data_IF_419376146010
#
_entry.id   IF_419376146010
#
_cell.length_a   1.000
_cell.length_b   1.000
_cell.length_c   1.000
_cell.angle_alpha   90.00
_cell.angle_beta   90.00
_cell.angle_gamma   90.00
#
_symmetry.space_group_name_H-M   'P 1'
#
loop_
_entity.id
_entity.type
_entity.pdbx_description
1 polymer ?
#
# COMPACT_ATOMS: atom_id res chain seq x y z
N UNK A 1 31.70 -7.54 -6.48
CA UNK A 1 32.87 -7.03 -5.34
C UNK A 1 32.15 -5.92 -5.03
N UNK A 2 31.83 -4.58 -6.40
CA UNK A 2 31.05 -3.10 -5.87
C UNK A 2 30.04 -3.69 -4.41
N UNK A 3 29.30 -4.30 -4.83
CA UNK A 3 28.12 -4.64 -3.56
C UNK A 3 29.04 -5.80 -2.36
N UNK A 4 29.67 -6.27 -1.97
CA UNK A 4 29.68 -6.87 -1.43
C UNK A 4 30.61 -5.58 -0.40
N UNK A 5 31.24 -4.77 -0.80
CA UNK A 5 31.97 -3.70 -0.47
C UNK A 5 31.24 -2.44 0.24
N UNK A 6 29.70 -2.06 -0.59
CA UNK A 6 28.98 -1.16 0.03
C UNK A 6 28.38 -1.96 0.97
N UNK A 7 27.73 -3.40 0.94
CA UNK A 7 27.02 -4.05 2.24
C UNK A 7 27.62 -3.87 3.72
N UNK A 8 29.54 -4.03 3.31
CA UNK A 8 30.31 -3.98 4.06
C UNK A 8 30.67 -2.60 4.69
N UNK A 9 30.01 -1.33 4.20
CA UNK A 9 30.04 -0.09 4.61
C UNK A 9 28.16 0.04 5.01
N UNK A 10 27.55 -0.59 5.04
CA UNK A 10 26.13 -0.76 5.52
C UNK A 10 24.94 -0.14 4.81
N UNK A 11 25.81 0.04 3.42
CA UNK A 11 24.76 0.12 2.37
C UNK A 11 24.01 -1.01 1.78
N UNK A 12 22.64 -0.32 1.26
CA UNK A 12 21.82 -1.63 0.91
C UNK A 12 20.71 -1.39 -0.46
N UNK A 13 20.91 -2.03 -1.47
CA UNK A 13 20.28 -1.96 -2.48
C UNK A 13 18.86 -1.78 -2.00
N UNK A 14 18.03 -0.84 -2.90
CA UNK A 14 17.17 0.01 -2.89
C UNK A 14 16.10 -1.11 -3.53
N UNK A 15 16.79 -1.96 -4.37
CA UNK A 15 16.22 -3.13 -5.09
C UNK A 15 15.48 -4.39 -3.98
N UNK A 16 16.73 -4.87 -3.50
CA UNK A 16 16.61 -5.79 -2.44
C UNK A 16 15.24 -5.20 -1.41
N UNK A 17 15.49 -4.49 -1.43
CA UNK A 17 14.47 -3.41 0.05
C UNK A 17 13.30 -4.13 -0.25
N UNK A 18 12.45 -3.14 -1.99
CA UNK A 18 11.42 -3.24 -2.38
C UNK A 18 11.44 -5.26 -2.37
N UNK A 19 12.22 -5.54 -2.93
CA UNK A 19 11.53 -6.74 -2.97
C UNK A 19 11.29 -7.54 -1.61
N UNK A 20 11.78 -7.26 -0.70
CA UNK A 20 11.91 -8.27 0.46
C UNK A 20 10.37 -6.74 0.99
N UNK A 21 9.78 -5.70 0.98
CA UNK A 21 8.51 -5.00 1.15
C UNK A 21 7.28 -5.70 0.48
N UNK A 22 7.39 -6.24 -0.83
CA UNK A 22 6.19 -7.21 -1.41
C UNK A 22 5.91 -8.42 -0.60
N UNK A 23 6.26 -8.85 0.14
CA UNK A 23 6.66 -9.96 0.95
C UNK A 23 5.96 -11.29 0.09
N UNK A 24 6.88 -11.12 -0.48
CA UNK A 24 6.92 -12.71 -1.15
C UNK A 24 6.53 -12.66 -2.75
N UNK A 25 5.21 -11.85 -3.03
CA UNK A 25 4.36 -11.41 -4.39
C UNK A 25 4.13 -10.13 -4.78
N UNK A 26 3.50 -9.21 -4.13
CA UNK A 26 2.92 -8.18 -4.51
C UNK A 26 2.57 -7.55 -3.37
N UNK A 27 2.59 -6.00 -2.54
CA UNK A 27 2.12 -5.45 -1.91
C UNK A 27 0.67 -4.65 -2.75
N UNK A 28 0.56 -4.46 -4.41
CA UNK A 28 -0.56 -3.94 -4.85
C UNK A 28 -1.44 -4.94 -4.25
N UNK A 29 -1.36 -6.11 -4.39
CA UNK A 29 -2.09 -7.20 -4.64
C UNK A 29 -2.52 -7.88 -3.01
N UNK A 30 -1.50 -7.36 -1.92
CA UNK A 30 -2.30 -7.12 -0.57
C UNK A 30 -3.08 -6.62 -0.25
N UNK A 31 -2.75 -5.17 -0.74
CA UNK A 31 -3.35 -3.82 -0.62
C UNK A 31 -5.36 -4.60 -1.18
N UNK A 32 -5.00 -4.64 -2.79
CA UNK A 32 -6.50 -5.14 -3.49
C UNK A 32 -7.10 -6.78 -2.28
N UNK A 33 -6.72 -7.42 -2.34
CA UNK A 33 -6.98 -8.26 -1.43
C UNK A 33 -7.76 -7.76 0.10
N UNK A 34 -6.92 -7.06 0.93
CA UNK A 34 -7.44 -6.22 1.47
C UNK A 34 -8.87 -5.70 1.47
N UNK A 35 -9.05 -4.53 0.46
CA UNK A 35 -9.63 -4.02 0.01
C UNK A 35 -11.16 -4.89 -0.35
N UNK A 36 -11.04 -6.00 -1.19
CA UNK A 36 -11.76 -6.82 -1.42
C UNK A 36 -12.32 -7.26 -0.29
N UNK A 37 -11.77 -7.87 0.89
CA UNK A 37 -12.30 -7.96 1.67
C UNK A 37 -13.13 -6.71 2.53
N UNK A 38 -12.76 -5.63 3.37
CA UNK A 38 -13.37 -4.98 3.53
C UNK A 38 -14.70 -4.60 2.69
N UNK A 39 -14.91 -4.75 1.76
CA UNK A 39 -16.03 -4.39 0.77
C UNK A 39 -16.90 -5.65 1.11
N UNK A 40 -16.56 -6.75 1.27
CA UNK A 40 -17.39 -8.39 1.35
C UNK A 40 -17.99 -7.96 2.40
N UNK A 41 -17.10 -7.63 3.43
CA UNK A 41 -17.25 -7.23 4.75
C UNK A 41 -18.57 -6.68 4.85
N UNK A 42 -18.48 -5.06 4.23
CA UNK A 42 -19.92 -4.39 4.24
C UNK A 42 -20.82 -4.97 3.64
N UNK A 43 -20.72 -5.46 2.70
CA UNK A 43 -21.60 -5.91 1.57
C UNK A 43 -22.51 -6.95 2.70
N UNK A 44 -22.06 -7.74 3.06
CA UNK A 44 -22.63 -9.03 3.68
C UNK A 44 -22.58 -9.18 4.96
N UNK A 45 -22.49 -8.11 5.42
CA UNK A 45 -22.82 -8.19 7.20
C UNK A 45 -22.99 -6.40 7.54
N UNK A 46 -23.22 -6.45 9.34
CA UNK A 46 -23.88 -5.13 9.83
C UNK A 46 -22.26 -4.96 10.83
N UNK A 47 -20.93 -5.93 10.74
CA UNK A 47 -20.67 -6.02 11.71
C UNK A 47 -19.02 -4.37 11.57
N UNK A 48 -19.17 -3.77 10.68
CA UNK A 48 -18.86 -2.42 10.45
C UNK A 48 -19.59 -1.49 11.35
N UNK A 49 -20.75 -1.48 11.81
CA UNK A 49 -22.25 -0.81 12.01
C UNK A 49 -21.84 -0.66 13.18
N UNK A 50 -21.42 -2.24 14.01
CA UNK A 50 -21.94 -2.45 15.52
C UNK A 50 -20.32 -2.00 17.00
N UNK A 51 -19.35 -1.43 15.53
CA UNK A 51 -18.81 -1.09 16.73
C UNK A 51 -17.53 0.15 16.09
N UNK A 52 -17.05 1.49 16.34
CA UNK A 52 -16.11 2.43 15.56
C UNK A 52 -14.93 1.46 15.65
N UNK A 53 -14.69 0.72 16.44
CA UNK A 53 -13.40 -0.28 16.21
C UNK A 53 -12.64 -0.87 15.21
N UNK A 54 -13.70 -1.51 14.60
CA UNK A 54 -13.71 -2.78 13.39
C UNK A 54 -13.21 -1.84 12.68
N UNK A 55 -14.19 -0.69 11.85
CA UNK A 55 -13.74 0.25 10.94
C UNK A 55 -12.40 0.87 10.82
N UNK A 56 -12.05 1.45 11.84
CA UNK A 56 -10.49 1.85 12.35
C UNK A 56 -9.63 0.70 12.44
N UNK A 57 -9.75 -0.15 12.83
CA UNK A 57 -8.99 -1.38 12.60
C UNK A 57 -8.19 -1.57 10.83
N UNK A 58 -9.20 -1.95 10.29
CA UNK A 58 -9.28 -2.02 9.09
C UNK A 58 -8.44 -0.87 8.39
N UNK A 59 -8.72 0.31 8.49
CA UNK A 59 -8.24 1.42 7.83
C UNK A 59 -7.14 1.78 8.58
N UNK A 60 -6.70 1.09 9.02
CA UNK A 60 -4.77 1.05 9.79
C UNK A 60 -4.37 0.13 9.12
N UNK A 61 -4.72 -0.78 9.16
CA UNK A 61 -3.82 -1.82 8.15
C UNK A 61 -4.26 -1.64 6.63
N UNK A 62 -5.16 -0.76 5.79
CA UNK A 62 -5.21 0.10 4.99
C UNK A 62 -4.00 0.79 4.84
N UNK A 63 -3.87 1.61 5.30
CA UNK A 63 -3.04 3.07 5.71
C UNK A 63 -1.41 2.16 5.86
N UNK A 64 -1.44 1.32 6.55
CA UNK A 64 -0.11 -0.10 6.71
C UNK A 64 0.56 0.52 5.20
N UNK A 65 -0.29 -0.60 4.40
CA UNK A 65 -0.21 -1.38 3.04
C UNK A 65 -0.17 0.24 2.30
N UNK A 66 -0.75 0.78 2.14
CA UNK A 66 -0.68 2.05 1.43
C UNK A 66 0.87 2.74 1.34
N UNK A 67 1.00 2.71 2.77
CA UNK A 67 2.96 3.01 2.86
C UNK A 67 4.08 2.16 2.35
N UNK A 68 3.59 0.91 2.69
CA UNK A 68 4.20 -0.38 1.85
C UNK A 68 4.61 -0.13 0.25
N UNK A 69 3.01 0.07 0.08
CA UNK A 69 2.75 0.37 -1.84
C UNK A 69 3.87 1.51 -2.32
N UNK A 70 3.53 2.55 -1.64
CA UNK A 70 4.58 3.97 -1.35
C UNK A 70 5.83 3.52 -1.69
N UNK A 71 6.38 3.11 -0.51
CA UNK A 71 7.50 2.77 -0.32
C UNK A 71 8.11 1.62 -1.87
N UNK A 72 7.24 0.68 -2.15
CA UNK A 72 7.95 -0.13 -3.07
C UNK A 72 7.45 0.38 -4.18
N UNK A 73 6.68 1.06 -4.90
CA UNK A 73 6.29 1.78 -6.09
C UNK A 73 6.60 3.17 -6.33
N UNK A 74 7.54 4.12 -5.16
CA UNK A 74 7.13 5.54 -5.43
C UNK A 74 6.28 6.00 -6.04
N UNK A 75 4.87 5.42 -5.46
CA UNK A 75 3.89 6.62 -5.65
C UNK A 75 2.52 5.92 -5.62
N UNK A 76 1.19 6.43 -5.53
CA UNK A 76 0.25 5.82 -4.25
C UNK A 76 -0.30 5.34 -5.33
N UNK A 77 -1.51 4.46 -5.29
CA UNK A 77 -2.32 3.17 -5.72
C UNK A 77 -3.05 4.20 -6.99
N UNK A 78 -3.78 5.15 -6.10
CA UNK A 78 -4.30 6.50 -7.67
C UNK A 78 -3.75 6.70 -8.83
N UNK A 79 -2.17 7.02 -8.41
CA UNK A 79 -1.38 7.38 -9.66
C UNK A 79 -1.18 6.24 -10.10
N UNK A 80 -1.28 4.74 -9.88
CA UNK A 80 -0.66 4.13 -10.68
C UNK A 80 -1.47 3.14 -11.54
N UNK A 81 -2.54 3.70 -11.76
CA UNK A 81 -4.23 2.79 -12.09
C UNK A 81 -3.69 2.26 -13.73
N UNK A 82 -2.56 2.69 -14.43
CA UNK A 82 -2.18 2.39 -15.92
C UNK A 82 -0.99 1.06 -15.61
N UNK A 83 -1.07 0.62 -14.36
CA UNK A 83 -0.47 -0.66 -14.34
C UNK A 83 1.02 -0.21 -14.14
N UNK A 84 1.81 1.52 -13.52
CA UNK A 84 3.27 1.36 -13.99
C UNK A 84 3.32 2.92 -13.01
N UNK A 85 4.03 2.74 -12.01
CA UNK A 85 4.28 4.12 -11.15
C UNK A 85 4.89 5.22 -12.53
N UNK A 86 4.15 6.41 -12.21
CA UNK A 86 4.51 7.74 -12.89
C UNK A 86 5.87 8.01 -12.73
N UNK A 87 6.51 7.71 -11.05
CA UNK A 87 7.76 8.04 -10.40
C UNK A 87 9.06 7.38 -11.01
N UNK A 88 8.88 5.98 -10.95
CA UNK A 88 10.10 5.15 -11.42
C UNK A 88 10.16 4.00 -12.55
N UNK A 89 8.76 3.87 -13.04
CA UNK A 89 8.77 3.22 -14.14
C UNK A 89 8.37 1.22 -13.83
N UNK A 90 8.04 1.31 -12.40
CA UNK A 90 8.15 0.04 -12.13
C UNK A 90 6.72 -0.46 -12.42
N UNK A 91 6.34 -1.46 -12.91
CA UNK A 91 5.39 -2.20 -12.80
C UNK A 91 4.53 -2.36 -11.73
N UNK A 92 3.05 -2.34 -11.61
CA UNK A 92 2.18 -1.95 -10.67
C UNK A 92 1.07 -3.20 -11.20
N UNK A 93 1.12 -4.65 -10.03
CA UNK A 93 0.23 -5.39 -10.75
C UNK A 93 -0.67 -6.49 -9.44
N UNK A 94 -1.78 -6.52 -9.22
CA UNK A 94 -2.96 -6.24 -10.07
C UNK A 94 -2.82 -4.57 -9.73
N UNK A 95 -3.80 -3.94 -10.56
CA UNK A 95 -4.55 -2.69 -10.46
C UNK A 95 -5.38 -2.96 -8.86
N UNK A 96 -4.60 -1.81 -7.97
CA UNK A 96 -5.54 -1.84 -6.51
C UNK A 96 -6.66 -1.36 -6.96
N UNK A 97 -7.85 -1.92 -6.26
CA UNK A 97 -9.36 -1.00 -5.90
C UNK A 97 -8.98 0.42 -5.63
N UNK A 98 -9.94 1.00 -5.26
CA UNK A 98 -9.74 2.67 -4.58
C UNK A 98 -10.73 2.03 -3.20
N UNK A 99 -10.23 3.20 -2.12
CA UNK A 99 -10.07 2.62 -0.93
C UNK A 99 -11.77 2.86 0.02
N UNK A 100 -11.83 1.99 0.25
CA UNK A 100 -13.64 2.18 0.40
C UNK A 100 -13.89 3.10 1.56
N UNK A 101 -14.55 3.40 1.14
CA UNK A 101 -15.33 5.08 1.85
C UNK A 101 -15.42 4.43 3.76
N UNK A 102 -15.99 3.01 3.88
CA UNK A 102 -16.25 2.87 5.48
C UNK A 102 -14.71 3.17 5.85
N UNK A 103 -13.72 2.94 5.47
CA UNK A 103 -12.39 3.60 5.87
C UNK A 103 -12.14 4.82 6.40
N UNK A 104 -13.01 5.94 5.79
CA UNK A 104 -12.53 6.81 5.93
C UNK A 104 -10.95 7.36 4.61
N UNK A 105 -10.43 8.63 4.80
CA UNK A 105 -9.43 9.20 4.27
C UNK A 105 -8.28 8.01 5.00
N UNK A 106 -7.35 8.26 4.16
CA UNK A 106 -6.11 7.63 4.73
C UNK A 106 -5.28 9.15 5.79
N UNK A 107 -4.94 8.17 6.66
CA UNK A 107 -4.39 9.55 7.59
C UNK A 107 -2.71 9.10 7.83
N UNK A 108 -2.03 9.18 6.60
CA UNK A 108 -0.26 8.65 6.39
C UNK A 108 -0.27 10.20 6.60
N UNK A 109 0.91 10.83 7.11
CA UNK A 109 0.94 11.84 7.23
C UNK A 109 1.57 12.31 5.91
N UNK A 110 2.61 11.73 5.48
CA UNK A 110 2.78 11.27 4.00
C UNK A 110 2.22 11.80 3.00
N UNK A 111 0.44 11.47 2.92
CA UNK A 111 -0.35 10.76 2.28
C UNK A 111 -1.10 12.39 2.24
N UNK A 112 -1.32 12.75 3.43
CA UNK A 112 -2.08 14.21 4.14
C UNK A 112 -1.09 14.72 3.16
N UNK A 113 -0.16 15.18 2.99
CA UNK A 113 1.05 16.36 2.46
C UNK A 113 0.85 16.19 1.05
N UNK A 114 0.65 14.54 0.32
CA UNK A 114 0.64 14.56 -1.22
C UNK A 114 -0.39 15.77 -1.52
N UNK A 115 -1.39 15.19 -0.71
CA UNK A 115 -3.56 15.80 -0.89
C UNK A 115 -3.04 17.30 -0.82
N UNK A 116 -2.18 18.02 -0.91
CA UNK A 116 -2.52 19.58 -0.20
C UNK A 116 -1.33 19.84 -1.27
N UNK A 117 -0.87 19.67 -2.11
CA UNK A 117 0.04 20.07 -3.26
C UNK A 117 -0.92 19.85 -4.68
#
# INVERSE_FOLDING_TARGET
>A
MLNTIAAKLGFVRLEDIRQQLNFGYSVAKRLDEHREVVEQIQQHTSLLDQGYWHAIHLATQDDYLMRLFYMVHDCWPEEAQNGRSPRNGSKVHPAVRARPAVLGPCQLPEWLKHQSN
#
